data_IF_049875928313
#
_entry.id   IF_049875928313
#
_cell.length_a   1.000
_cell.length_b   1.000
_cell.length_c   1.000
_cell.angle_alpha   90.00
_cell.angle_beta   90.00
_cell.angle_gamma   90.00
#
_symmetry.space_group_name_H-M   'P 1'
#
loop_
_entity.id
_entity.type
_entity.pdbx_description
1 polymer ?
#
# COMPACT_ATOMS: atom_id res chain seq x y z
N UNK A 1 24.59 -9.86 24.06
CA UNK A 1 24.85 -8.16 23.58
C UNK A 1 23.59 -7.81 22.43
N UNK A 2 22.38 -8.37 22.93
CA UNK A 2 20.92 -8.34 22.04
C UNK A 2 20.01 -7.00 23.42
N UNK A 3 20.55 -7.52 24.18
CA UNK A 3 19.12 -6.76 25.10
C UNK A 3 19.43 -4.85 25.54
N UNK A 4 20.32 -4.45 24.99
CA UNK A 4 20.81 -2.75 24.37
C UNK A 4 20.25 -2.34 23.35
N UNK A 5 19.75 -2.90 22.50
CA UNK A 5 18.91 -2.21 21.28
C UNK A 5 17.23 -1.64 21.09
N UNK A 6 17.11 -2.15 22.17
CA UNK A 6 15.86 -2.39 22.86
C UNK A 6 15.42 -1.02 23.48
N UNK A 7 16.56 -0.42 24.10
CA UNK A 7 16.82 0.82 25.30
C UNK A 7 17.04 2.06 24.09
N UNK A 8 17.37 2.03 23.38
CA UNK A 8 17.49 3.44 22.19
C UNK A 8 16.58 3.52 21.46
N UNK A 9 15.52 3.13 21.30
CA UNK A 9 14.45 3.60 20.77
C UNK A 9 13.01 3.79 21.69
N UNK A 10 13.54 3.74 22.74
CA UNK A 10 12.35 3.86 23.96
C UNK A 10 12.16 5.37 24.03
N UNK A 11 13.62 5.96 24.17
CA UNK A 11 13.54 7.18 24.92
C UNK A 11 13.17 8.78 24.31
N UNK A 12 12.08 8.65 23.00
CA UNK A 12 11.37 9.81 22.82
C UNK A 12 9.83 9.64 23.46
N UNK A 13 9.85 9.93 25.01
CA UNK A 13 8.84 10.65 25.11
C UNK A 13 8.37 11.97 24.97
N UNK A 14 7.13 12.00 24.40
CA UNK A 14 6.35 13.00 24.63
C UNK A 14 5.49 12.63 23.61
N UNK A 15 4.21 12.07 24.15
CA UNK A 15 2.94 11.89 23.21
C UNK A 15 2.56 13.16 23.28
N UNK A 16 2.41 14.32 22.79
CA UNK A 16 1.39 15.17 22.03
C UNK A 16 -0.08 14.09 22.08
N UNK A 17 -1.03 14.29 22.89
CA UNK A 17 -2.55 13.63 22.63
C UNK A 17 -2.71 12.81 24.17
N UNK A 18 -1.45 12.28 24.99
CA UNK A 18 -1.93 11.63 26.69
C UNK A 18 -1.94 10.24 26.37
N UNK A 19 -1.21 9.55 25.27
CA UNK A 19 -1.05 8.39 25.88
C UNK A 19 0.07 8.03 26.35
N UNK A 20 0.27 6.87 27.61
CA UNK A 20 1.41 6.62 28.32
C UNK A 20 1.59 5.50 28.35
N UNK A 21 2.86 4.76 27.88
CA UNK A 21 3.72 3.39 28.06
C UNK A 21 3.92 3.33 29.28
N UNK A 22 3.42 2.44 30.00
CA UNK A 22 4.13 2.10 31.59
C UNK A 22 5.37 0.88 30.91
N UNK A 23 6.41 1.31 31.36
CA UNK A 23 7.09 0.00 31.12
C UNK A 23 7.80 -0.90 32.34
N UNK A 24 6.91 -0.44 33.59
CA UNK A 24 7.11 -1.21 34.23
C UNK A 24 6.18 -3.11 34.37
N UNK A 25 4.99 -2.09 33.64
CA UNK A 25 3.74 -2.85 33.69
C UNK A 25 3.30 -3.87 32.39
N UNK A 26 3.93 -2.94 31.21
CA UNK A 26 3.67 -3.32 29.90
C UNK A 26 2.41 -3.14 29.18
N UNK A 27 2.18 -2.27 29.77
CA UNK A 27 0.49 -1.53 30.08
C UNK A 27 0.39 0.02 28.97
N UNK A 28 -0.90 -0.25 28.11
CA UNK A 28 -0.87 1.18 27.50
C UNK A 28 -1.81 2.12 27.99
N UNK A 29 -1.59 2.93 28.64
CA UNK A 29 -2.31 4.14 29.47
C UNK A 29 -2.98 5.21 28.37
N UNK A 30 -5.03 4.80 28.26
CA UNK A 30 -5.40 5.11 27.04
C UNK A 30 -6.33 6.78 28.10
N UNK A 31 -6.10 7.62 28.45
CA UNK A 31 -6.70 8.59 29.22
C UNK A 31 -7.75 7.77 30.44
N UNK A 32 -8.15 7.12 30.09
CA UNK A 32 -9.87 6.62 30.76
C UNK A 32 -9.38 5.32 31.44
N UNK A 33 -8.76 4.31 30.89
CA UNK A 33 -8.20 3.02 30.89
C UNK A 33 -6.70 2.47 30.27
N UNK A 34 -6.78 1.45 31.38
CA UNK A 34 -5.40 0.98 30.93
C UNK A 34 -5.93 -0.52 30.17
N UNK A 35 -4.63 -0.15 28.84
CA UNK A 35 -5.16 -1.40 28.00
C UNK A 35 -3.89 -2.44 28.01
N UNK A 36 -4.00 -3.50 28.12
CA UNK A 36 -2.78 -4.63 28.24
C UNK A 36 -2.84 -5.41 26.42
N UNK A 37 -1.76 -4.79 26.31
CA UNK A 37 -1.32 -5.51 24.58
C UNK A 37 -1.27 -6.53 24.63
N UNK A 38 -0.74 -7.28 25.99
CA UNK A 38 -0.15 -9.26 25.70
C UNK A 38 -1.70 -10.15 25.91
N UNK A 39 -2.88 -9.41 26.14
CA UNK A 39 -3.94 -10.02 26.26
C UNK A 39 -5.05 -9.39 25.53
N UNK A 40 -4.96 -7.78 24.70
CA UNK A 40 -5.53 -7.48 24.02
C UNK A 40 -7.21 -6.76 24.50
N UNK A 41 -6.76 -6.66 25.84
CA UNK A 41 -7.97 -6.59 26.14
C UNK A 41 -7.51 -4.99 27.68
N UNK A 42 -8.92 -4.43 27.97
CA UNK A 42 -9.07 -3.31 28.82
C UNK A 42 -8.38 -3.79 29.87
N UNK A 43 -8.04 -2.99 31.57
CA UNK A 43 -7.63 -3.97 32.34
C UNK A 43 -9.03 -3.82 33.18
N UNK A 44 -9.67 -2.71 32.97
CA UNK A 44 -10.83 -2.13 33.79
C UNK A 44 -12.10 -1.60 33.08
N UNK A 45 -13.64 -1.82 33.43
CA UNK A 45 -14.92 -1.56 33.17
C UNK A 45 -14.99 -0.05 32.43
N UNK A 46 -15.16 -0.75 31.19
CA UNK A 46 -15.81 0.96 30.40
C UNK A 46 -17.41 1.51 31.59
N UNK A 47 -16.52 2.60 31.81
CA UNK A 47 -18.18 3.52 32.20
C UNK A 47 -19.30 3.63 31.39
N UNK A 48 -18.68 3.50 29.67
CA UNK A 48 -20.22 3.13 29.25
C UNK A 48 -20.17 1.79 29.07
N UNK A 49 -22.37 1.60 29.28
CA UNK A 49 -22.66 0.35 30.00
C UNK A 49 -23.29 -0.70 28.22
N UNK A 50 -22.83 0.09 27.24
CA UNK A 50 -22.88 -0.56 25.85
C UNK A 50 -24.83 -0.03 25.54
N UNK A 51 -24.77 -0.48 24.01
CA UNK A 51 -26.78 -0.65 23.84
C UNK A 51 -26.62 -1.64 23.86
N UNK A 52 -28.23 -2.14 24.51
CA UNK A 52 -28.74 -3.44 24.65
C UNK A 52 -29.28 -3.82 23.03
N UNK A 53 -29.27 -3.27 21.66
CA UNK A 53 -29.25 -3.22 20.20
C UNK A 53 -27.72 -3.69 20.01
N UNK A 54 -26.62 -3.74 20.57
CA UNK A 54 -25.39 -3.90 20.22
C UNK A 54 -25.15 -4.92 21.20
N UNK A 55 -24.87 -6.33 20.80
CA UNK A 55 -24.20 -7.27 21.73
C UNK A 55 -23.04 -7.19 22.22
N UNK A 56 -22.58 -6.59 21.02
CA UNK A 56 -20.62 -6.28 21.70
C UNK A 56 -19.90 -5.19 22.50
N UNK A 57 -21.05 -4.28 22.18
CA UNK A 57 -20.92 -3.26 23.65
C UNK A 57 -20.92 -3.48 24.36
N UNK A 58 -21.88 -4.50 24.84
CA UNK A 58 -22.47 -4.76 26.50
C UNK A 58 -21.18 -5.43 26.67
N UNK A 59 -19.49 -5.97 26.22
CA UNK A 59 -18.33 -6.25 26.56
C UNK A 59 -17.63 -5.69 26.80
N UNK A 60 -17.97 -4.49 28.33
CA UNK A 60 -17.08 -3.95 28.90
C UNK A 60 -15.64 -3.45 29.26
N UNK A 61 -14.72 -4.69 29.08
CA UNK A 61 -13.59 -5.11 28.56
C UNK A 61 -13.04 -4.98 27.53
N UNK A 62 -13.77 -4.90 26.36
CA UNK A 62 -13.30 -4.82 25.14
C UNK A 62 -12.75 -3.43 24.53
N UNK A 63 -11.72 -4.05 23.56
CA UNK A 63 -11.35 -2.77 23.16
C UNK A 63 -11.12 -2.75 21.39
N UNK A 64 -11.72 -1.39 20.98
CA UNK A 64 -12.59 -1.37 19.58
C UNK A 64 -13.39 -2.50 19.29
N UNK A 65 -14.30 -2.95 20.03
CA UNK A 65 -14.81 -4.03 19.55
C UNK A 65 -14.31 -5.39 19.07
N UNK A 66 -13.20 -5.45 19.70
CA UNK A 66 -12.12 -6.67 19.16
C UNK A 66 -11.48 -6.26 17.63
N UNK A 67 -12.01 -5.21 17.27
CA UNK A 67 -11.19 -4.65 15.92
C UNK A 67 -10.53 -3.60 16.05
N UNK A 68 -9.15 -3.29 16.66
CA UNK A 68 -8.57 -2.33 16.90
C UNK A 68 -7.39 -1.97 15.78
N UNK A 69 -7.81 -2.27 13.99
CA UNK A 69 -7.22 -2.09 12.60
C UNK A 69 -8.53 -1.41 12.37
N UNK A 70 -9.79 -1.35 12.02
CA UNK A 70 -10.42 -0.39 11.27
C UNK A 70 -10.80 0.11 12.42
N UNK A 71 -10.59 0.51 13.33
CA UNK A 71 -11.22 1.27 14.45
C UNK A 71 -10.33 1.90 15.75
N UNK A 72 -10.26 3.46 15.91
CA UNK A 72 -9.75 3.40 17.25
C UNK A 72 -10.31 4.12 18.25
N UNK A 73 -10.51 4.17 19.53
CA UNK A 73 -10.77 4.43 20.67
C UNK A 73 -10.28 5.92 21.10
N UNK A 74 -9.77 7.01 20.91
CA UNK A 74 -8.84 8.18 21.19
C UNK A 74 -9.60 8.95 22.27
N UNK A 75 -10.39 8.33 23.04
CA UNK A 75 -10.93 8.82 24.49
C UNK A 75 -11.25 8.11 25.41
N UNK A 76 -10.86 6.67 25.09
CA UNK A 76 -11.13 5.81 25.74
C UNK A 76 -12.31 5.26 26.11
N UNK A 77 -13.61 5.93 25.20
CA UNK A 77 -14.96 5.55 25.23
C UNK A 77 -15.74 5.23 24.08
N UNK A 78 -15.82 6.06 22.83
CA UNK A 78 -15.99 6.11 21.62
C UNK A 78 -15.26 6.16 20.19
N UNK A 79 -15.58 4.89 19.73
CA UNK A 79 -15.00 4.17 17.87
C UNK A 79 -15.23 5.31 17.03
N UNK A 80 -13.82 5.89 16.46
CA UNK A 80 -13.76 6.30 15.08
C UNK A 80 -13.04 5.86 13.99
N UNK A 81 -13.11 5.86 12.89
CA UNK A 81 -12.79 5.03 11.75
C UNK A 81 -12.16 6.21 10.78
N UNK A 82 -10.57 5.77 10.42
CA UNK A 82 -10.10 5.83 9.91
C UNK A 82 -10.52 7.02 8.10
N UNK A 83 -11.46 6.59 7.46
CA UNK A 83 -12.20 6.99 6.81
C UNK A 83 -12.66 8.12 6.76
N UNK A 84 -13.45 8.48 8.11
CA UNK A 84 -14.00 9.78 8.51
C UNK A 84 -12.56 10.65 8.71
N UNK A 85 -11.83 10.33 9.12
CA UNK A 85 -10.84 11.66 9.28
C UNK A 85 -9.89 11.98 8.10
N UNK A 86 -9.52 10.99 7.14
CA UNK A 86 -9.12 10.80 6.34
C UNK A 86 -9.70 11.07 5.03
N UNK A 87 -11.01 11.33 5.32
CA UNK A 87 -11.92 11.32 3.71
C UNK A 87 -10.88 11.78 2.87
N UNK A 88 -10.58 12.74 2.71
CA UNK A 88 -9.55 13.93 1.42
C UNK A 88 -7.93 13.08 1.06
N UNK A 89 -7.44 11.94 1.99
CA UNK A 89 -6.53 11.74 1.77
C UNK A 89 -6.54 9.92 1.43
N UNK A 90 -7.23 9.57 0.18
CA UNK A 90 -7.09 7.97 0.19
C UNK A 90 -5.70 7.30 0.15
N UNK A 91 -4.69 8.32 0.00
CA UNK A 91 -3.02 7.29 0.04
C UNK A 91 -3.26 7.14 1.47
N UNK A 92 -3.30 7.47 2.36
CA UNK A 92 -3.56 7.46 3.70
C UNK A 92 -4.52 6.37 3.96
N UNK A 93 -5.43 6.36 3.46
CA UNK A 93 -6.28 4.65 3.60
C UNK A 93 -5.99 3.80 3.12
N UNK A 94 -5.49 3.62 1.71
CA UNK A 94 -5.08 2.36 1.38
C UNK A 94 -3.79 2.41 2.39
N UNK A 95 -3.04 2.92 2.50
CA UNK A 95 -1.61 2.49 2.90
C UNK A 95 -2.08 1.70 4.62
N UNK A 96 -3.03 2.58 5.50
CA UNK A 96 -4.10 1.78 6.42
C UNK A 96 -4.18 0.16 6.43
N UNK A 97 -5.46 0.50 4.97
CA UNK A 97 -5.94 -0.85 5.10
C UNK A 97 -5.10 -1.95 4.45
N UNK A 98 -3.72 -1.62 3.62
CA UNK A 98 -2.57 -2.52 3.73
C UNK A 98 -1.95 -2.79 4.73
N UNK A 99 -1.96 -2.04 5.57
CA UNK A 99 -1.05 -2.23 6.86
C UNK A 99 -2.11 -3.20 7.97
N UNK A 100 -3.51 -3.45 7.64
CA UNK A 100 -4.59 -4.13 8.12
C UNK A 100 -4.59 -5.54 8.06
N UNK A 101 -4.48 -5.73 6.59
CA UNK A 101 -4.20 -7.26 5.46
C UNK A 101 -3.14 -7.77 6.31
N UNK A 102 -1.98 -6.99 6.21
CA UNK A 102 -0.59 -7.58 7.27
C UNK A 102 -0.61 -7.80 8.63
N UNK A 103 -1.31 -7.12 9.26
CA UNK A 103 -1.61 -7.04 10.42
C UNK A 103 -2.33 -8.83 11.13
N UNK A 104 -3.62 -8.88 10.48
CA UNK A 104 -4.50 -10.15 9.86
C UNK A 104 -3.30 -11.45 9.70
N UNK A 105 -2.30 -11.29 8.74
CA UNK A 105 -1.80 -11.93 8.67
C UNK A 105 -0.41 -12.52 9.06
N UNK A 106 -0.45 -11.78 10.28
CA UNK A 106 0.58 -11.76 11.28
C UNK A 106 0.44 -12.84 12.13
N UNK A 107 1.97 -13.41 12.33
CA UNK A 107 1.60 -15.27 13.35
C UNK A 107 1.86 -14.54 14.71
N UNK A 108 3.06 -13.55 15.32
CA UNK A 108 3.35 -12.94 15.91
C UNK A 108 2.88 -11.58 16.68
N UNK A 109 2.59 -12.01 18.29
CA UNK A 109 2.27 -10.47 18.90
C UNK A 109 2.48 -9.04 18.57
N UNK A 110 4.28 -9.58 18.74
CA UNK A 110 5.32 -8.67 18.27
C UNK A 110 5.65 -7.94 16.83
N UNK A 111 5.42 -8.94 16.26
CA UNK A 111 5.10 -8.65 14.44
C UNK A 111 3.94 -7.29 14.54
N UNK A 112 2.61 -7.74 15.16
CA UNK A 112 1.09 -7.46 14.92
C UNK A 112 1.97 -5.83 15.60
N UNK A 113 2.31 -5.94 17.14
CA UNK A 113 2.45 -4.17 18.01
C UNK A 113 3.49 -3.31 16.78
N UNK A 114 4.52 -3.83 16.24
CA UNK A 114 4.99 -3.53 14.76
C UNK A 114 4.65 -2.66 13.97
N UNK A 115 3.61 -3.56 12.99
CA UNK A 115 2.47 -2.70 11.83
C UNK A 115 1.44 -1.91 12.68
N UNK A 116 1.18 -2.00 13.65
CA UNK A 116 0.77 -1.37 14.60
C UNK A 116 0.79 -0.01 15.09
N UNK A 117 1.83 -0.14 15.19
CA UNK A 117 2.99 1.08 15.62
C UNK A 117 3.35 2.14 14.08
N UNK A 118 3.34 1.08 13.05
CA UNK A 118 3.51 2.11 11.54
C UNK A 118 2.39 2.92 11.08
N UNK A 119 1.02 1.72 11.34
CA UNK A 119 -0.09 2.82 11.37
C UNK A 119 -0.32 3.86 12.18
N UNK A 120 0.14 3.84 13.38
CA UNK A 120 0.08 5.01 14.30
C UNK A 120 0.98 6.48 13.44
N UNK A 121 2.57 5.66 13.17
CA UNK A 121 3.52 6.64 12.55
C UNK A 121 2.74 7.26 11.41
N UNK A 122 2.28 6.88 10.44
CA UNK A 122 1.37 7.23 8.98
C UNK A 122 0.23 8.01 9.48
N UNK A 123 -0.75 7.73 10.38
CA UNK A 123 -1.71 9.02 11.18
C UNK A 123 -1.37 9.89 11.21
N UNK A 124 -0.21 9.77 12.19
CA UNK A 124 0.49 11.12 12.68
C UNK A 124 1.15 12.09 11.56
N UNK A 125 1.47 11.37 10.92
CA UNK A 125 2.53 12.22 9.83
C UNK A 125 1.33 12.57 8.89
N UNK A 126 0.09 12.34 8.59
CA UNK A 126 -1.00 12.71 7.53
C UNK A 126 -1.41 13.84 8.70
N UNK A 127 -1.72 13.80 9.58
CA UNK A 127 -2.41 15.12 10.44
C UNK A 127 -1.85 16.54 10.62
N UNK A 128 -0.23 15.78 10.49
CA UNK A 128 1.15 16.97 10.76
C UNK A 128 1.24 17.48 8.82
N UNK A 129 0.54 16.75 8.21
CA UNK A 129 1.62 16.87 6.82
C UNK A 129 3.11 16.79 6.58
N UNK A 130 3.55 15.86 6.99
CA UNK A 130 4.90 15.67 7.69
C UNK A 130 5.47 14.69 6.67
N UNK A 131 6.38 14.85 6.02
CA UNK A 131 7.52 13.73 5.05
C UNK A 131 7.68 12.45 5.74
N UNK A 132 7.07 11.89 5.94
CA UNK A 132 7.40 10.11 7.32
C UNK A 132 7.93 9.17 5.38
N UNK A 133 8.77 8.76 6.24
CA UNK A 133 9.40 7.66 5.36
C UNK A 133 9.37 7.96 3.82
N UNK A 134 10.04 9.63 3.44
CA UNK A 134 9.94 9.78 1.98
C UNK A 134 11.04 8.83 1.53
N UNK A 135 10.28 8.31 0.36
CA UNK A 135 11.35 7.65 -0.46
C UNK A 135 11.09 7.75 -2.31
N UNK A 136 10.87 9.37 -1.99
CA UNK A 136 10.78 9.84 -3.84
C UNK A 136 12.12 9.58 -4.75
N UNK A 137 13.17 10.25 -4.17
CA UNK A 137 14.79 9.84 -4.50
C UNK A 137 15.11 8.57 -5.07
N UNK A 138 14.56 7.08 -4.12
CA UNK A 138 14.56 5.57 -4.36
C UNK A 138 13.69 5.52 -5.17
N UNK A 139 12.43 5.88 -5.42
CA UNK A 139 11.55 5.30 -6.36
C UNK A 139 11.88 5.94 -7.79
N UNK A 140 12.66 7.22 -7.96
CA UNK A 140 12.55 7.69 -9.04
C UNK A 140 13.62 7.40 -9.55
N UNK A 141 14.74 6.99 -8.94
CA UNK A 141 15.95 6.05 -9.04
C UNK A 141 15.33 4.52 -10.16
N UNK A 142 14.30 4.18 -9.00
CA UNK A 142 14.16 2.66 -9.49
C UNK A 142 12.97 2.13 -10.86
N UNK A 143 12.47 3.71 -11.16
CA UNK A 143 11.82 3.67 -12.44
C UNK A 143 12.78 4.04 -13.57
N UNK A 144 13.58 5.00 -13.33
CA UNK A 144 14.72 5.05 -14.23
C UNK A 144 15.76 3.53 -14.69
N UNK A 145 16.14 3.37 -13.40
CA UNK A 145 16.88 1.93 -13.61
C UNK A 145 15.88 0.97 -14.72
N UNK A 146 14.98 0.78 -14.18
CA UNK A 146 14.14 -0.03 -15.30
C UNK A 146 13.69 -0.14 -16.48
N UNK A 147 13.67 1.50 -17.00
CA UNK A 147 13.62 1.76 -17.76
C UNK A 147 14.86 1.87 -19.05
N UNK A 148 16.21 1.99 -18.17
CA UNK A 148 17.54 1.68 -18.42
C UNK A 148 17.79 0.02 -18.70
N UNK A 149 17.26 -0.89 -18.18
CA UNK A 149 17.16 -2.14 -18.46
C UNK A 149 15.99 -2.44 -19.69
N UNK A 150 15.25 -1.87 -20.22
CA UNK A 150 14.35 -1.92 -21.48
C UNK A 150 15.12 -1.32 -22.51
N UNK A 151 16.28 -0.67 -22.40
CA UNK A 151 17.04 0.31 -23.50
C UNK A 151 17.46 -1.01 -24.51
N UNK A 152 17.87 -2.30 -23.85
CA UNK A 152 18.46 -3.84 -24.71
C UNK A 152 16.84 -4.00 -25.51
N UNK A 153 15.66 -3.88 -24.98
CA UNK A 153 14.37 -4.17 -25.46
C UNK A 153 13.75 -3.47 -26.73
N UNK A 154 14.82 -2.42 -27.29
CA UNK A 154 14.46 -1.30 -27.94
C UNK A 154 13.67 -1.61 -29.39
N UNK A 155 12.68 -0.92 -29.76
CA UNK A 155 12.42 -0.48 -31.65
C UNK A 155 12.56 -1.51 -32.55
N UNK A 156 13.34 -3.02 -32.22
CA UNK A 156 13.62 -3.94 -33.42
C UNK A 156 12.60 -4.92 -33.40
N UNK A 157 11.96 -4.98 -31.84
CA UNK A 157 11.02 -6.14 -31.78
C UNK A 157 9.97 -6.26 -32.19
N UNK A 158 9.36 -7.31 -33.06
CA UNK A 158 8.00 -6.99 -32.90
C UNK A 158 6.82 -7.01 -31.72
N UNK A 159 5.49 -6.26 -32.39
CA UNK A 159 4.96 -6.26 -30.69
C UNK A 159 4.74 -7.41 -30.12
N UNK A 160 4.15 -8.86 -30.16
CA UNK A 160 4.20 -9.73 -29.44
C UNK A 160 5.03 -10.20 -28.84
N UNK A 161 6.97 -10.18 -29.53
CA UNK A 161 7.87 -9.84 -28.35
C UNK A 161 8.14 -9.02 -27.46
N UNK A 162 7.58 -7.77 -27.69
CA UNK A 162 7.99 -7.18 -27.08
C UNK A 162 6.63 -6.66 -25.82
N UNK A 163 5.35 -6.53 -26.04
CA UNK A 163 4.49 -7.66 -24.98
C UNK A 163 5.21 -8.74 -23.86
N UNK A 164 5.82 -9.77 -24.46
CA UNK A 164 6.28 -11.05 -23.91
C UNK A 164 7.57 -10.91 -22.74
N UNK A 165 8.55 -9.91 -23.58
CA UNK A 165 9.79 -9.77 -22.39
C UNK A 165 9.23 -8.55 -21.73
N UNK A 166 8.38 -7.65 -21.41
CA UNK A 166 7.97 -6.43 -20.87
C UNK A 166 6.91 -7.04 -19.80
N UNK A 167 6.13 -8.33 -19.98
CA UNK A 167 4.60 -8.81 -19.02
C UNK A 167 5.42 -10.15 -18.03
N UNK A 168 7.02 -10.43 -18.68
CA UNK A 168 8.06 -11.38 -17.64
C UNK A 168 8.57 -10.72 -16.27
N UNK A 169 8.55 -9.39 -16.91
CA UNK A 169 9.39 -8.55 -15.65
C UNK A 169 8.40 -7.97 -14.95
N UNK A 170 7.27 -7.62 -15.35
CA UNK A 170 6.22 -6.87 -14.31
C UNK A 170 5.06 -7.87 -13.96
N UNK A 171 4.85 -9.39 -14.42
CA UNK A 171 3.79 -10.20 -13.93
C UNK A 171 3.82 -10.46 -12.81
N UNK A 172 3.09 -11.22 -11.89
CA UNK A 172 3.38 -11.49 -10.45
C UNK A 172 4.35 -12.74 -10.38
N UNK A 173 5.48 -13.05 -9.43
CA UNK A 173 6.84 -13.44 -9.16
C UNK A 173 7.41 -13.18 -10.48
N UNK A 174 7.20 -12.05 -11.38
CA UNK A 174 8.50 -11.52 -11.96
C UNK A 174 9.37 -10.36 -11.44
N UNK A 175 10.65 -10.22 -11.78
CA UNK A 175 11.80 -9.39 -11.62
C UNK A 175 11.27 -7.93 -10.93
N UNK A 176 9.91 -7.15 -10.90
CA UNK A 176 9.52 -6.07 -10.52
C UNK A 176 8.15 -6.40 -10.13
N UNK A 177 7.86 -7.83 -9.52
CA UNK A 177 7.14 -7.50 -9.27
C UNK A 177 7.23 -7.48 -7.29
N UNK A 178 7.12 -6.28 -6.57
CA UNK A 178 7.08 -5.76 -5.87
C UNK A 178 6.83 -6.53 -4.30
N UNK A 179 5.05 -6.59 -5.24
CA UNK A 179 4.60 -6.88 -3.30
C UNK A 179 4.59 -8.25 -2.40
N UNK A 180 5.37 -9.05 -3.21
CA UNK A 180 5.60 -10.47 -2.52
C UNK A 180 7.40 -10.56 -1.94
N UNK A 181 8.02 -9.49 -2.09
CA UNK A 181 9.62 -9.81 -1.64
C UNK A 181 10.25 -8.11 -1.22
N UNK A 182 9.73 -7.00 -1.15
CA UNK A 182 10.25 -5.94 -1.38
C UNK A 182 11.53 -5.89 -0.04
N UNK A 183 11.84 -6.80 1.23
CA UNK A 183 12.55 -6.74 2.03
C UNK A 183 14.13 -7.56 1.03
N UNK A 184 13.98 -8.08 0.12
CA UNK A 184 14.49 -8.51 -0.40
C UNK A 184 15.15 -8.25 -2.07
N UNK A 185 13.97 -7.46 -2.63
CA UNK A 185 14.36 -6.85 -3.89
C UNK A 185 14.62 -4.75 -3.54
N UNK A 186 14.12 -4.51 -2.82
CA UNK A 186 13.90 -3.10 -2.31
C UNK A 186 14.39 -3.17 -1.11
N UNK A 187 15.75 -2.96 -0.92
CA UNK A 187 16.43 -2.75 0.45
C UNK A 187 16.42 -1.69 1.03
N UNK A 188 16.04 -0.37 0.43
CA UNK A 188 15.23 1.30 1.05
C UNK A 188 14.24 0.97 1.46
N UNK A 189 13.45 -0.18 0.75
CA UNK A 189 11.60 0.08 1.09
C UNK A 189 11.57 -0.47 2.52
N UNK A 190 10.67 -0.13 3.32
CA UNK A 190 10.30 -0.26 4.89
C UNK A 190 10.04 -1.49 5.13
N UNK A 191 10.57 -2.06 6.17
CA UNK A 191 9.64 -3.67 6.47
C UNK A 191 8.38 -3.87 6.25
N UNK A 192 7.31 -3.36 6.28
CA UNK A 192 5.96 -3.37 5.88
C UNK A 192 5.30 -2.45 4.52
N UNK A 193 6.17 -2.32 3.31
CA UNK A 193 6.28 -1.85 2.05
C UNK A 193 5.28 -0.82 2.04
N UNK A 194 5.26 0.47 3.29
CA UNK A 194 4.68 1.29 2.93
C UNK A 194 5.83 2.94 2.83
N UNK A 195 5.64 3.77 2.21
CA UNK A 195 6.18 4.79 2.37
C UNK A 195 5.99 6.01 1.51
N UNK A 196 6.15 7.29 1.55
CA UNK A 196 5.88 8.34 1.16
C UNK A 196 6.41 8.08 -0.41
N UNK A 197 6.16 8.89 -1.35
CA UNK A 197 6.46 9.56 -2.81
C UNK A 197 5.27 10.57 -3.32
N UNK A 198 6.25 11.69 -3.30
CA UNK A 198 5.79 12.37 -4.39
C UNK A 198 4.58 13.27 -3.18
N UNK A 199 5.27 13.31 -2.05
CA UNK A 199 3.90 13.57 -0.88
C UNK A 199 2.86 12.74 -0.58
N UNK A 200 2.44 11.97 -0.99
CA UNK A 200 1.42 10.90 -0.95
C UNK A 200 2.59 9.70 -0.24
N UNK A 201 1.72 8.90 0.65
CA UNK A 201 1.47 7.84 0.86
C UNK A 201 1.84 6.22 -0.50
N UNK A 202 2.44 5.26 -0.62
CA UNK A 202 2.35 4.55 -1.49
C UNK A 202 2.71 3.19 -0.90
N UNK A 203 2.12 1.98 -1.23
CA UNK A 203 2.18 0.29 -0.69
C UNK A 203 2.99 0.06 -1.88
N UNK A 204 3.68 -0.98 -1.64
CA UNK A 204 4.88 -1.79 -2.01
C UNK A 204 3.81 -2.07 -3.23
N UNK A 205 2.15 -2.29 -3.64
CA UNK A 205 1.81 -3.13 -4.83
C UNK A 205 1.55 -1.88 -5.49
N UNK A 206 1.12 -0.53 -4.99
CA UNK A 206 1.32 0.45 -5.39
C UNK A 206 2.37 1.17 -6.70
N UNK A 207 3.45 0.55 -5.94
CA UNK A 207 4.73 0.94 -6.56
C UNK A 207 4.93 0.20 -7.77
N UNK A 208 4.19 -0.85 -7.80
CA UNK A 208 4.54 -2.10 -8.51
C UNK A 208 3.55 -1.64 -9.75
N UNK A 209 2.71 -1.03 -9.43
CA UNK A 209 1.50 -0.25 -10.58
C UNK A 209 2.13 1.11 -11.34
N UNK A 210 2.65 1.50 -10.15
CA UNK A 210 3.35 2.89 -10.77
C UNK A 210 4.57 2.42 -11.89
N UNK A 211 5.59 1.54 -11.64
CA UNK A 211 6.79 1.07 -12.07
C UNK A 211 5.78 0.30 -13.85
N UNK A 212 4.88 -0.41 -13.86
CA UNK A 212 3.91 -0.94 -15.03
C UNK A 212 3.29 -0.01 -15.93
N UNK A 213 3.04 1.12 -15.30
CA UNK A 213 2.55 2.22 -15.87
C UNK A 213 3.62 3.30 -16.56
N UNK A 214 4.51 3.63 -15.79
CA UNK A 214 5.61 4.21 -16.07
C UNK A 214 6.87 3.28 -17.19
N UNK A 215 7.22 2.32 -16.66
CA UNK A 215 8.28 1.35 -17.83
C UNK A 215 7.37 0.90 -19.19
N UNK A 216 5.89 0.79 -19.25
CA UNK A 216 4.80 0.15 -19.90
C UNK A 216 5.48 1.52 -21.39
N UNK A 217 4.97 2.41 -20.59
CA UNK A 217 4.88 3.96 -21.23
C UNK A 217 6.31 4.20 -22.37
N UNK A 218 7.50 4.15 -21.22
CA UNK A 218 8.93 4.52 -21.65
C UNK A 218 8.77 3.49 -23.01
N UNK A 219 8.47 1.69 -23.07
CA UNK A 219 8.49 1.07 -24.47
C UNK A 219 7.14 1.92 -25.41
N UNK A 220 7.18 2.21 -25.16
CA UNK A 220 5.84 3.23 -26.21
C UNK A 220 4.57 2.50 -26.06
N UNK A 221 4.17 1.51 -25.69
CA UNK A 221 2.64 1.20 -25.02
C UNK A 221 1.90 2.67 -24.58
N UNK A 222 0.79 2.63 -25.66
CA UNK A 222 -0.70 3.89 -24.88
C UNK A 222 -1.28 3.43 -23.59
N UNK A 223 -2.05 4.21 -23.11
CA UNK A 223 -3.21 4.08 -21.99
C UNK A 223 -3.50 2.85 -22.02
N UNK A 224 -4.49 2.64 -23.61
CA UNK A 224 -5.36 1.40 -24.00
C UNK A 224 -4.65 0.51 -23.57
N UNK A 225 -3.68 0.39 -24.18
CA UNK A 225 -3.18 -1.08 -23.99
C UNK A 225 -2.66 -1.38 -22.78
N UNK A 226 -2.07 -0.79 -21.86
CA UNK A 226 -1.72 -0.58 -20.47
C UNK A 226 -2.82 -1.02 -19.40
N UNK A 227 -3.93 -0.58 -20.12
CA UNK A 227 -4.96 -0.73 -19.10
C UNK A 227 -5.93 -2.26 -19.29
N UNK A 228 -5.74 -2.43 -20.88
CA UNK A 228 -6.10 -3.94 -21.40
C UNK A 228 -5.50 -4.73 -20.79
N UNK A 229 -3.64 -4.48 -20.53
CA UNK A 229 -2.88 -5.47 -19.61
C UNK A 229 -3.11 -5.83 -18.15
N UNK A 230 -3.49 -4.58 -17.55
CA UNK A 230 -3.55 -4.47 -16.48
C UNK A 230 -5.09 -5.28 -15.76
N UNK A 231 -6.40 -4.98 -16.59
CA UNK A 231 -7.46 -5.89 -16.65
C UNK A 231 -7.17 -7.36 -16.84
N UNK A 232 -6.55 -7.57 -18.02
CA UNK A 232 -6.34 -9.04 -18.16
C UNK A 232 -5.46 -10.07 -17.10
N UNK A 233 -3.92 -9.19 -16.55
CA UNK A 233 -3.60 -9.69 -15.49
C UNK A 233 -4.39 -9.79 -13.98
N UNK A 234 -5.17 -9.29 -13.63
CA UNK A 234 -6.41 -8.60 -12.64
C UNK A 234 -7.49 -10.08 -12.86
N UNK A 235 -7.78 -10.58 -14.21
CA UNK A 235 -8.83 -11.71 -14.23
C UNK A 235 -7.92 -13.05 -14.06
N UNK A 236 -6.65 -13.05 -13.66
CA UNK A 236 -5.24 -14.22 -13.90
C UNK A 236 -5.65 -14.58 -12.36
N UNK A 237 -5.18 -13.02 -11.93
CA UNK A 237 -5.32 -13.01 -10.21
C UNK A 237 -6.79 -13.43 -9.56
N UNK A 238 -7.53 -13.37 -10.21
CA UNK A 238 -8.97 -14.07 -9.66
C UNK A 238 -9.50 -12.56 -8.90
N UNK A 239 -8.68 -11.19 -9.24
CA UNK A 239 -9.27 -9.83 -8.47
C UNK A 239 -10.14 -9.01 -9.10
N UNK A 240 -9.92 -9.45 -10.28
CA UNK A 240 -10.48 -8.86 -11.28
C UNK A 240 -12.38 -8.62 -11.59
N UNK A 241 -12.96 -7.57 -10.87
CA UNK A 241 -14.58 -7.28 -11.27
C UNK A 241 -15.18 -7.48 -12.39
N UNK A 242 -15.73 -8.05 -13.31
CA UNK A 242 -16.31 -8.15 -14.35
C UNK A 242 -17.65 -7.15 -14.82
N UNK A 243 -17.70 -6.15 -13.52
CA UNK A 243 -18.92 -5.28 -13.67
C UNK A 243 -18.15 -4.14 -14.58
N UNK A 244 -17.00 -3.96 -14.09
CA UNK A 244 -15.83 -2.74 -14.75
C UNK A 244 -15.64 -2.92 -16.11
N UNK A 245 -16.39 -2.71 -16.71
CA UNK A 245 -15.89 -2.07 -18.28
C UNK A 245 -14.83 -1.36 -18.73
N UNK A 246 -14.90 -0.69 -19.93
CA UNK A 246 -13.94 0.40 -20.16
C UNK A 246 -14.49 1.63 -19.77
N UNK A 247 -13.43 2.45 -18.91
CA UNK A 247 -12.02 2.48 -18.94
C UNK A 247 -11.36 1.44 -18.23
N UNK A 248 -11.65 0.29 -17.37
CA UNK A 248 -11.01 -0.22 -16.38
C UNK A 248 -10.74 -1.30 -16.67
N UNK A 249 -11.41 -2.16 -17.66
CA UNK A 249 -11.30 -3.26 -18.29
C UNK A 249 -11.07 -4.43 -17.28
N UNK A 250 -12.05 -4.53 -16.26
CA UNK A 250 -11.97 -5.34 -14.83
C UNK A 250 -11.10 -5.59 -14.13
N UNK A 251 -10.68 -4.51 -14.20
CA UNK A 251 -9.20 -4.04 -13.29
C UNK A 251 -9.93 -2.71 -12.25
N UNK A 252 -9.24 -2.94 -11.01
CA UNK A 252 -9.54 -2.12 -10.16
C UNK A 252 -10.04 -0.95 -10.20
N UNK A 253 -10.73 0.25 -9.58
CA UNK A 253 -10.66 1.81 -10.10
C UNK A 253 -9.08 2.42 -9.11
N UNK A 254 -8.96 1.25 -8.28
CA UNK A 254 -7.60 1.89 -7.69
C UNK A 254 -6.59 1.66 -8.37
N UNK A 255 -6.23 0.39 -8.97
CA UNK A 255 -5.04 -0.38 -9.74
C UNK A 255 -5.48 0.54 -10.61
N UNK A 256 -6.10 0.85 -11.87
CA UNK A 256 -6.02 1.41 -12.86
C UNK A 256 -5.78 2.90 -12.50
N UNK A 257 -5.96 4.15 -11.51
CA UNK A 257 -5.56 5.10 -11.46
C UNK A 257 -3.97 5.11 -10.73
N UNK A 258 -3.28 3.96 -10.04
CA UNK A 258 -1.80 4.08 -9.97
C UNK A 258 -1.33 3.81 -11.06
N UNK A 259 -1.57 3.22 -12.17
CA UNK A 259 -1.12 2.82 -13.21
C UNK A 259 -0.91 3.89 -14.17
N UNK A 260 -2.15 4.63 -14.17
CA UNK A 260 -2.13 6.06 -14.97
C UNK A 260 -1.44 7.03 -14.11
N UNK A 261 -1.25 6.93 -13.04
CA UNK A 261 -0.24 7.93 -12.12
C UNK A 261 1.10 7.59 -12.90
N UNK A 262 1.96 5.90 -12.44
CA UNK A 262 3.05 5.90 -13.56
C UNK A 262 3.10 6.44 -15.03
N UNK A 263 2.16 6.36 -15.70
CA UNK A 263 1.89 7.17 -16.78
C UNK A 263 2.00 8.64 -16.55
N UNK A 264 1.50 9.26 -16.32
CA UNK A 264 1.83 10.71 -15.97
C UNK A 264 3.19 11.22 -15.45
N UNK A 265 3.38 10.37 -14.51
CA UNK A 265 5.41 10.41 -13.80
C UNK A 265 6.25 10.70 -15.24
N UNK A 266 5.76 9.69 -16.06
CA UNK A 266 7.05 9.30 -17.46
C UNK A 266 6.86 10.54 -18.41
N UNK A 267 5.17 11.15 -18.49
CA UNK A 267 5.59 12.19 -19.06
C UNK A 267 6.01 13.47 -18.68
N UNK A 268 5.91 13.35 -17.09
CA UNK A 268 6.66 14.33 -16.16
C UNK A 268 8.11 15.03 -16.45
N UNK A 269 8.30 13.72 -15.72
CA UNK A 269 10.11 13.38 -16.71
C UNK A 269 10.58 13.83 -17.77
N UNK A 270 9.40 13.26 -18.73
CA UNK A 270 9.83 12.84 -20.35
C UNK A 270 8.84 13.84 -21.19
N UNK A 271 8.98 15.22 -20.97
CA UNK A 271 7.95 16.22 -21.70
C UNK A 271 7.97 16.06 -22.86
N UNK A 272 9.23 15.99 -23.78
CA UNK A 272 9.02 15.38 -25.52
C UNK A 272 7.87 14.67 -25.59
N UNK A 273 7.98 13.51 -24.60
CA UNK A 273 7.60 12.14 -25.47
C UNK A 273 5.71 12.62 -25.43
N UNK A 274 5.52 13.70 -24.88
CA UNK A 274 3.95 13.99 -24.64
C UNK A 274 3.58 14.04 -26.37
N UNK A 275 4.45 14.73 -27.33
CA UNK A 275 4.48 14.83 -28.45
C UNK A 275 4.19 14.22 -29.71
N UNK A 276 4.56 12.80 -29.21
CA UNK A 276 4.61 11.57 -30.03
C UNK A 276 3.64 10.51 -29.33
N UNK A 277 2.53 11.14 -28.31
CA UNK A 277 1.68 9.80 -28.10
C UNK A 277 0.54 9.02 -29.17
N UNK A 278 0.74 10.22 -30.34
CA UNK A 278 0.21 9.61 -31.45
C UNK A 278 0.57 8.18 -32.10
N UNK A 279 2.05 8.33 -31.86
CA UNK A 279 2.93 6.66 -32.31
C UNK A 279 2.93 5.81 -31.48
N UNK A 280 1.85 5.73 -29.80
CA UNK A 280 2.25 4.69 -29.15
C UNK A 280 1.30 3.75 -29.46
N UNK A 281 1.58 2.56 -29.59
CA UNK A 281 0.68 0.91 -29.52
C UNK A 281 -0.26 1.61 -28.77
N UNK A 282 -1.22 1.83 -28.74
CA UNK A 282 -2.55 2.06 -28.52
C UNK A 282 -4.13 0.91 -28.62
N UNK A 283 -3.45 -0.26 -28.57
CA UNK A 283 -4.08 -1.01 -29.20
C UNK A 283 -5.30 -2.29 -27.59
N UNK A 284 -6.07 -2.64 -28.03
CA UNK A 284 -6.18 -3.96 -27.03
C UNK A 284 -5.34 -5.38 -26.88
N UNK A 285 -4.55 -5.19 -26.38
CA UNK A 285 -3.47 -6.04 -25.78
C UNK A 285 -3.90 -7.68 -25.73
N UNK A 286 -5.41 -7.80 -24.67
CA UNK A 286 -5.79 -9.09 -24.24
C UNK A 286 -6.00 -10.54 -25.38
N UNK A 287 -5.66 -10.15 -26.47
CA UNK A 287 -5.77 -11.10 -27.88
C UNK A 287 -4.21 -11.20 -27.40
N UNK A 288 -3.22 -10.49 -27.91
CA UNK A 288 -2.13 -11.20 -27.65
C UNK A 288 -1.55 -11.63 -26.46
N UNK A 289 -1.90 -11.15 -25.11
CA UNK A 289 -1.87 -11.66 -24.30
C UNK A 289 -2.09 -13.14 -23.93
N UNK A 290 -3.13 -13.37 -24.47
CA UNK A 290 -4.20 -14.90 -24.50
C UNK A 290 -3.03 -15.86 -25.46
N UNK A 291 -2.59 -15.46 -26.53
CA UNK A 291 -2.17 -16.10 -27.16
C UNK A 291 -0.49 -16.61 -26.75
N UNK A 292 -0.05 -15.42 -26.15
CA UNK A 292 1.56 -16.11 -25.33
C UNK A 292 0.92 -16.65 -24.09
N UNK A 293 0.46 -16.62 -22.94
CA UNK A 293 0.69 -16.73 -22.22
C UNK A 293 -0.68 -17.17 -21.48
N UNK A 294 -2.14 -17.23 -22.35
CA UNK A 294 -3.42 -18.57 -22.20
C UNK A 294 -3.17 -19.42 -22.10
N UNK A 295 -3.36 -19.93 -20.86
CA UNK A 295 -3.85 -21.62 -20.59
C UNK A 295 -4.69 -21.92 -21.21
N UNK A 296 -4.39 -23.18 -22.03
CA UNK A 296 -5.73 -23.76 -22.72
C UNK A 296 -6.30 -24.14 -21.45
#
# INVERSE_FOLDING_TARGET
MQNLRLAYYCNMTISLLGVYFDKETGTIYLRARYYDPATSRMLTEDSYWGDIRDTLSLNLYTYCQNNPVNFRDPSGHIMESDYTEFKGRPDVIIAIEYLTDKWNAAKTQEAKNAIHQEAENIRNAARNGQAYNDRTSDVNTLLGDNVSALANTGSSFNLPLKVYMWYDLVRPGGSWDYKVTYSKKLSWMPEYGVCMYDGKFITAEELGNINYGYTGTALGFGSKTLFTGGGWAAQREKTADTSLGAPYYGDSVHDHNTIQWGIDIYYQQNPSAKYFKWSLINIDVRPILNTLFGKN
#
